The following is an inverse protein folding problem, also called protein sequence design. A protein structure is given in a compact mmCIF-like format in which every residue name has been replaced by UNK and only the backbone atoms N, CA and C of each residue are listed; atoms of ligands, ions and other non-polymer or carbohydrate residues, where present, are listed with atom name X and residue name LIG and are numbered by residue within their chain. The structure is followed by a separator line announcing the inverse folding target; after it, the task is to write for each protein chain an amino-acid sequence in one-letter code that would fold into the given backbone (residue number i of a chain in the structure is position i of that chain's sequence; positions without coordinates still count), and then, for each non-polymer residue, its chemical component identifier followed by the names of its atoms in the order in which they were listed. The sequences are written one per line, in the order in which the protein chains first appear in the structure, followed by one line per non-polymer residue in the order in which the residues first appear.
data_IF_796690589713
#
_entry.id   IF_796690589713
#
_cell.length_a   1.000
_cell.length_b   1.000
_cell.length_c   1.000
_cell.angle_alpha   90.00
_cell.angle_beta   90.00
_cell.angle_gamma   90.00
#
_symmetry.space_group_name_H-M   'P 1'
#
loop_
_entity.id
_entity.type
_entity.pdbx_description
1 polymer ?
#
# COMPACT_ATOMS: atom_id res chain seq x y z
N UNK A 1 22.84 -15.38 -19.95
CA UNK A 1 21.93 -14.46 -19.27
C UNK A 1 21.11 -15.36 -18.27
N UNK A 2 21.06 -14.81 -17.32
CA UNK A 2 20.40 -15.62 -15.81
C UNK A 2 19.35 -14.99 -16.02
N UNK A 3 18.08 -15.72 -16.63
CA UNK A 3 16.98 -15.71 -16.30
C UNK A 3 16.74 -15.48 -14.58
N UNK A 4 16.78 -13.95 -14.23
CA UNK A 4 16.22 -13.85 -12.87
C UNK A 4 14.23 -14.38 -13.17
N UNK A 5 14.22 -15.66 -12.42
CA UNK A 5 13.31 -16.66 -12.19
C UNK A 5 12.44 -15.71 -11.03
N UNK A 6 10.99 -15.31 -11.86
CA UNK A 6 10.48 -14.97 -10.63
C UNK A 6 9.98 -15.57 -9.36
N UNK A 7 10.26 -14.90 -7.72
CA UNK A 7 9.83 -15.27 -6.65
C UNK A 7 9.32 -15.10 -5.96
N UNK A 8 7.94 -15.38 -5.25
CA UNK A 8 7.60 -14.91 -4.35
C UNK A 8 8.29 -13.62 -3.30
N UNK A 9 9.28 -14.58 -2.73
CA UNK A 9 10.38 -13.92 -1.51
C UNK A 9 11.20 -14.03 -2.03
N UNK A 10 11.93 -13.36 -3.13
CA UNK A 10 13.53 -12.99 -3.19
C UNK A 10 14.08 -13.03 -1.82
N UNK A 11 14.87 -13.82 -1.85
CA UNK A 11 15.98 -13.50 -0.64
C UNK A 11 16.78 -12.17 -1.24
N UNK A 12 17.29 -12.10 -2.12
CA UNK A 12 18.31 -10.94 -2.35
C UNK A 12 17.68 -9.53 -1.75
N UNK A 13 16.25 -9.32 -1.32
CA UNK A 13 15.66 -8.65 -0.77
C UNK A 13 15.73 -8.28 0.93
N UNK A 14 16.45 -9.20 1.17
CA UNK A 14 17.33 -9.04 2.72
C UNK A 14 18.95 -9.16 2.90
N UNK A 15 19.49 -8.69 1.78
CA UNK A 15 20.45 -8.37 1.54
C UNK A 15 21.01 -6.59 1.48
N UNK A 16 21.87 -6.40 2.43
CA UNK A 16 22.30 -4.63 2.62
C UNK A 16 21.78 -4.26 1.18
N UNK A 17 22.72 -4.36 0.17
CA UNK A 17 22.49 -3.76 -1.37
C UNK A 17 21.25 -3.63 -1.28
N UNK A 18 20.06 -4.66 -1.24
CA UNK A 18 18.66 -4.12 -2.01
C UNK A 18 18.17 -2.67 -1.57
N UNK A 19 17.63 -2.38 -2.74
CA UNK A 19 17.05 -0.97 -2.77
C UNK A 19 16.19 -0.73 -1.55
N UNK A 20 16.72 0.04 -0.61
CA UNK A 20 15.26 0.46 0.35
C UNK A 20 13.87 0.63 -0.19
N UNK A 21 14.06 1.50 -1.24
CA UNK A 21 12.47 2.31 -1.46
C UNK A 21 12.06 1.16 -2.32
N UNK A 22 12.59 0.07 -2.90
CA UNK A 22 11.55 -1.53 -3.94
C UNK A 22 11.24 -2.20 -2.02
N UNK A 23 12.22 -2.16 -1.12
CA UNK A 23 11.96 -3.21 -0.22
C UNK A 23 10.78 -2.77 0.97
N UNK A 24 10.92 -0.98 1.01
CA UNK A 24 9.76 0.02 2.08
C UNK A 24 8.44 -0.42 0.79
N UNK A 25 7.95 0.10 -0.07
CA UNK A 25 7.10 0.16 -0.80
C UNK A 25 6.50 -1.17 -1.37
N UNK A 26 7.40 -2.65 -1.33
CA UNK A 26 6.84 -3.35 -1.19
C UNK A 26 6.32 -4.26 -0.11
N UNK A 27 6.68 -4.00 0.96
CA UNK A 27 6.47 -4.10 2.42
C UNK A 27 4.38 -2.93 2.74
N UNK A 28 4.93 -1.96 2.06
CA UNK A 28 3.98 -0.96 2.07
C UNK A 28 2.40 -1.42 1.69
N UNK A 29 2.88 -1.65 0.48
CA UNK A 29 1.60 -2.44 -0.39
C UNK A 29 0.88 -3.76 0.14
N UNK A 30 1.80 -4.48 1.01
CA UNK A 30 1.15 -5.66 1.51
C UNK A 30 0.52 -5.11 2.47
N UNK A 31 1.17 -4.45 3.54
CA UNK A 31 -0.01 -3.63 4.49
C UNK A 31 -1.18 -2.78 4.29
N UNK A 32 -1.23 -2.22 2.90
CA UNK A 32 -2.30 -2.13 2.58
C UNK A 32 -3.20 -3.13 1.74
N UNK A 33 -2.94 -3.86 1.69
CA UNK A 33 -3.74 -4.79 1.26
C UNK A 33 -4.21 -5.30 2.08
N UNK A 34 -3.52 -5.66 4.06
CA UNK A 34 -4.23 -6.34 4.84
C UNK A 34 -4.88 -5.73 6.20
N UNK A 35 -3.92 -4.62 6.50
CA UNK A 35 -3.90 -3.98 7.83
C UNK A 35 -5.86 -3.67 8.24
N UNK A 36 -6.25 -3.37 7.06
CA UNK A 36 -8.45 -3.20 6.79
C UNK A 36 -8.46 -4.27 7.94
N UNK A 37 -8.33 -5.68 7.83
CA UNK A 37 -8.82 -6.49 8.76
C UNK A 37 -8.38 -6.67 10.16
N UNK A 38 -7.79 -5.98 10.25
CA UNK A 38 -7.30 -5.55 11.93
C UNK A 38 -7.90 -5.12 12.75
N UNK A 39 -8.97 -3.88 12.21
CA UNK A 39 -9.83 -2.92 12.95
C UNK A 39 -11.30 -2.78 12.04
N UNK A 40 -12.08 -2.57 12.96
CA UNK A 40 -13.62 -2.18 12.09
C UNK A 40 -13.74 -0.48 12.78
N UNK A 41 -13.89 0.43 11.63
CA UNK A 41 -14.41 1.49 11.89
C UNK A 41 -15.47 2.07 12.24
N UNK A 42 -16.07 2.72 13.42
CA UNK A 42 -17.07 3.29 13.90
C UNK A 42 -17.80 4.08 12.78
N UNK A 43 -18.48 3.67 11.95
CA UNK A 43 -19.32 4.64 10.76
C UNK A 43 -20.63 3.75 10.17
N UNK A 44 -21.04 4.88 9.37
CA UNK A 44 -22.31 4.29 8.73
C UNK A 44 -22.04 3.18 7.78
N UNK A 45 -23.29 2.09 7.81
CA UNK A 45 -23.39 0.95 6.87
C UNK A 45 -22.78 1.37 5.51
N UNK A 46 -23.43 2.69 4.59
CA UNK A 46 -22.97 2.88 3.52
C UNK A 46 -21.18 3.15 2.95
N UNK A 47 -20.87 4.04 4.00
CA UNK A 47 -19.31 4.32 4.11
C UNK A 47 -18.42 2.71 4.36
N UNK A 48 -18.76 1.73 5.81
CA UNK A 48 -18.21 0.62 5.58
C UNK A 48 -18.15 -0.56 4.50
N UNK A 49 -19.47 -0.57 3.81
CA UNK A 49 -19.64 -0.97 2.86
C UNK A 49 -18.67 -0.38 1.39
N UNK A 50 -18.54 0.37 1.27
CA UNK A 50 -18.00 1.23 -0.45
C UNK A 50 -16.23 0.80 -0.04
N UNK A 51 -16.11 1.14 2.01
CA UNK A 51 -14.35 0.70 2.06
C UNK A 51 -14.32 -0.55 1.90
N UNK A 52 -14.83 -1.47 2.25
CA UNK A 52 -14.76 -2.78 2.47
C UNK A 52 -15.03 -3.13 0.57
N UNK A 53 -15.47 -2.78 -0.65
CA UNK A 53 -15.06 -3.06 -1.55
C UNK A 53 -14.21 -2.42 -2.14
N UNK A 54 -14.04 -1.31 -1.41
CA UNK A 54 -12.49 -0.53 -2.67
C UNK A 54 -11.89 -1.46 -1.81
N UNK A 55 -10.94 -1.94 -0.61
CA UNK A 55 -10.28 -2.78 0.02
C UNK A 55 -10.15 -4.10 -0.53
N UNK A 56 -11.23 -5.13 -0.46
CA UNK A 56 -11.49 -6.15 -1.15
C UNK A 56 -10.44 -6.53 -2.53
N UNK A 57 -11.40 -5.68 -3.21
CA UNK A 57 -10.69 -5.35 -4.83
C UNK A 57 -9.53 -4.98 -4.85
N UNK A 58 -8.35 -4.22 -4.03
CA UNK A 58 -7.16 -3.80 -3.70
C UNK A 58 -6.49 -5.01 -3.15
N UNK A 59 -6.47 -6.14 -2.84
CA UNK A 59 -6.06 -6.90 -2.10
C UNK A 59 -5.45 -7.49 -3.06
N UNK A 60 -5.58 -8.15 -3.90
CA UNK A 60 -5.16 -8.94 -5.24
C UNK A 60 -3.72 -8.09 -5.75
N UNK A 61 -4.37 -7.01 -6.73
CA UNK A 61 -3.61 -6.08 -7.15
C UNK A 61 -2.50 -5.58 -6.23
N UNK A 62 -2.41 -5.32 -5.14
CA UNK A 62 -1.69 -5.16 -4.24
C UNK A 62 -0.61 -6.11 -3.77
N UNK A 63 -1.10 -7.28 -3.33
CA UNK A 63 -0.38 -8.12 -3.01
C UNK A 63 0.57 -8.27 -4.45
N UNK A 64 -0.22 -8.72 -5.62
CA UNK A 64 1.01 -8.82 -7.11
C UNK A 64 1.79 -8.04 -7.33
N UNK A 65 1.27 -6.69 -7.07
CA UNK A 65 2.75 -5.34 -7.57
C UNK A 65 3.80 -5.61 -6.66
N UNK A 66 3.52 -5.62 -4.79
CA UNK A 66 4.49 -5.27 -3.89
C UNK A 66 5.50 -7.15 -4.04
N UNK A 67 5.30 -8.55 -4.40
CA UNK A 67 5.69 -9.54 -4.97
C UNK A 67 6.66 -8.82 -6.11
N UNK A 68 6.00 -8.42 -7.27
CA UNK A 68 6.56 -8.03 -8.14
C UNK A 68 7.58 -6.90 -8.21
N UNK A 69 7.29 -5.72 -7.23
CA UNK A 69 8.44 -4.90 -7.00
C UNK A 69 9.55 -5.54 -6.26
N UNK A 70 9.09 -6.63 -5.19
CA UNK A 70 10.82 -6.55 -4.71
C UNK A 70 11.27 -8.11 -5.88
N UNK A 71 10.82 -8.52 -6.90
CA UNK A 71 10.89 -8.50 -8.45
C UNK A 71 11.29 -7.91 -9.19
N UNK A 72 12.31 -6.62 -8.74
CA UNK A 72 12.70 -5.75 -9.39
C UNK A 72 11.93 -5.50 -11.31
N UNK A 73 10.53 -5.63 -10.84
CA UNK A 73 9.67 -5.87 -12.01
C UNK A 73 9.07 -4.41 -12.72
N UNK A 74 9.74 -3.69 -13.68
CA UNK A 74 8.90 -2.47 -14.06
C UNK A 74 7.28 -2.36 -14.32
N UNK A 75 6.73 -3.50 -14.76
CA UNK A 75 5.39 -3.44 -14.65
C UNK A 75 4.25 -3.39 -13.26
N UNK A 76 5.32 -3.74 -11.90
CA UNK A 76 4.99 -3.91 -10.77
C UNK A 76 4.82 -1.88 -10.32
N UNK A 77 5.72 -1.86 -10.78
CA UNK A 77 6.05 -0.23 -10.03
C UNK A 77 5.24 0.21 -10.77
N UNK A 78 5.09 -0.12 -11.95
CA UNK A 78 3.95 0.96 -12.92
C UNK A 78 2.07 0.52 -12.21
N UNK A 79 2.21 -0.41 -12.20
CA UNK A 79 0.94 -0.88 -11.15
C UNK A 79 0.28 -0.70 -9.93
N UNK A 80 1.70 -0.23 -9.38
CA UNK A 80 1.82 0.24 -7.73
C UNK A 80 1.29 1.54 -7.94
N UNK A 81 2.31 1.91 -8.80
CA UNK A 81 1.98 4.44 -9.38
C UNK A 81 0.49 3.81 -9.80
N UNK A 82 -0.09 3.51 -10.56
CA UNK A 82 -1.43 3.17 -11.13
C UNK A 82 -2.64 3.29 -9.97
N UNK A 83 -2.46 1.89 -8.65
CA UNK A 83 -3.26 1.55 -7.76
C UNK A 83 -3.12 2.88 -6.87
N UNK A 84 -2.01 3.47 -6.64
CA UNK A 84 -1.87 4.68 -5.33
C UNK A 84 -2.48 5.93 -6.24
N UNK A 85 -2.40 6.15 -7.76
CA UNK A 85 -3.38 7.39 -8.13
C UNK A 85 -5.06 7.01 -8.26
N UNK A 86 -4.89 5.69 -8.15
CA UNK A 86 -6.48 5.43 -7.81
C UNK A 86 -7.06 5.49 -6.69
N UNK A 87 -6.22 5.18 -5.68
CA UNK A 87 -6.66 4.84 -4.44
C UNK A 87 -7.07 6.68 -3.98
N UNK A 88 -5.75 7.74 -4.24
CA UNK A 88 -5.88 9.05 -4.22
C UNK A 88 -7.18 9.46 -4.91
N UNK A 89 -7.66 8.89 -5.99
CA UNK A 89 -9.03 9.63 -6.29
C UNK A 89 -10.01 9.17 -5.74
N UNK A 90 -9.97 8.13 -5.16
CA UNK A 90 -11.12 7.08 -4.45
C UNK A 90 -11.09 8.39 -3.33
N UNK A 91 -9.96 8.69 -2.82
CA UNK A 91 -10.66 9.46 -1.83
C UNK A 91 -10.70 11.15 -1.83
N UNK A 92 -10.45 11.59 -3.17
CA UNK A 92 -11.34 12.81 -3.58
C UNK A 92 -12.37 12.46 -4.02
N UNK A 93 -12.68 11.72 -4.23
CA UNK A 93 -14.34 11.77 -4.96
C UNK A 93 -15.13 11.27 -3.71
N UNK A 94 -14.62 10.22 -2.79
CA UNK A 94 -15.78 10.23 -1.44
C UNK A 94 -14.74 10.70 -0.27
N UNK A 95 -14.56 11.64 -0.06
CA UNK A 95 -13.54 12.40 1.09
C UNK A 95 -14.36 12.09 2.33
N UNK A 96 -15.71 11.54 2.69
CA UNK A 96 -16.26 10.89 3.76
C UNK A 96 -15.71 9.79 4.09
N UNK A 97 -15.07 8.79 3.38
CA UNK A 97 -14.41 7.61 3.48
C UNK A 97 -13.36 7.83 4.29
N UNK A 98 -12.43 8.98 4.39
CA UNK A 98 -11.28 9.50 5.39
C UNK A 98 -11.36 9.05 6.76
N UNK A 99 -12.89 9.13 7.56
CA UNK A 99 -12.99 9.00 8.82
C UNK A 99 -13.11 7.76 9.31
N UNK A 100 -13.24 6.86 8.04
CA UNK A 100 -13.09 5.19 8.56
C UNK A 100 -11.67 4.67 8.42
N UNK A 101 -10.75 5.57 7.78
CA UNK A 101 -9.44 5.46 8.44
C UNK A 101 -9.06 5.81 9.34
N UNK A 102 -9.19 6.95 9.86
CA UNK A 102 -9.33 7.04 11.13
C UNK A 102 -9.55 6.43 12.76
N UNK A 103 -8.77 6.37 13.35
CA UNK A 103 -9.11 5.35 14.59
C UNK A 103 -9.04 6.01 15.78
N UNK A 104 -10.56 5.75 16.15
CA UNK A 104 -10.84 6.97 17.77
C UNK A 104 -10.96 6.03 19.24
N UNK A 105 -9.96 6.18 19.58
CA UNK A 105 -9.72 5.33 21.18
C UNK A 105 -10.20 6.61 22.12
N UNK A 106 -11.03 6.17 23.42
CA UNK A 106 -10.54 7.09 24.88
C UNK A 106 -9.16 7.34 25.01
N UNK A 107 -8.43 6.84 24.50
CA UNK A 107 -6.68 7.05 24.90
C UNK A 107 -6.07 7.73 23.93
N UNK A 108 -6.26 9.35 23.99
CA UNK A 108 -5.25 9.99 22.94
C UNK A 108 -4.19 9.95 22.31
N UNK A 109 -3.35 9.14 23.23
CA UNK A 109 -1.94 8.20 22.63
C UNK A 109 -2.52 7.49 21.57
N UNK A 110 -2.99 6.42 21.81
CA UNK A 110 -3.35 5.16 20.78
C UNK A 110 -4.16 5.79 19.93
N UNK A 111 -5.19 6.60 20.08
CA UNK A 111 -5.67 7.47 18.43
C UNK A 111 -4.88 8.14 17.63
N UNK A 112 -3.97 8.84 18.09
CA UNK A 112 -2.79 9.00 17.14
C UNK A 112 -1.95 8.31 16.42
N UNK A 113 -1.67 7.12 17.06
CA UNK A 113 -0.47 6.24 16.77
C UNK A 113 -0.98 5.14 15.47
N UNK A 114 -2.57 4.49 15.99
CA UNK A 114 -2.92 4.06 14.88
C UNK A 114 -3.45 4.63 14.17
N UNK A 115 -4.07 5.85 14.15
CA UNK A 115 -4.86 6.45 13.24
C UNK A 115 -3.44 7.16 11.86
N UNK A 116 -2.19 7.77 12.41
CA UNK A 116 -0.79 7.70 11.61
C UNK A 116 -0.61 6.11 11.38
N UNK A 117 -0.67 5.14 11.52
CA UNK A 117 -0.52 3.67 11.43
C UNK A 117 -1.42 3.60 9.80
N UNK A 118 -2.96 3.86 10.11
CA UNK A 118 -3.91 3.12 8.95
C UNK A 118 -3.89 4.30 8.25
N UNK A 119 -3.28 5.70 8.35
CA UNK A 119 -3.06 6.79 6.95
C UNK A 119 -1.90 6.33 6.25
N UNK A 120 -1.21 5.53 6.86
CA UNK A 120 -0.18 5.40 5.90
C UNK A 120 -0.19 3.73 5.43
N UNK A 121 -0.59 2.66 6.31
CA UNK A 121 -1.07 1.76 5.46
C UNK A 121 -2.48 1.26 4.83
N UNK A 122 -3.67 2.47 4.81
CA UNK A 122 -4.65 2.16 3.87
C UNK A 122 -5.21 3.81 3.77
N UNK A 123 -4.62 4.61 4.36
CA UNK A 123 -5.20 6.14 3.45
C UNK A 123 -4.50 6.72 2.40
N UNK A 124 -4.29 7.76 2.43
CA UNK A 124 -3.67 8.75 1.09
C UNK A 124 -2.16 8.82 1.36
N UNK A 125 -1.91 8.86 2.98
CA UNK A 125 -0.48 9.27 2.90
C UNK A 125 0.60 7.86 2.35
N UNK A 126 -0.14 6.80 2.29
CA UNK A 126 0.97 5.93 1.89
C UNK A 126 1.00 5.79 0.69
N UNK A 127 0.10 6.19 -0.68
CA UNK A 127 -0.03 6.27 -1.69
C UNK A 127 0.41 7.35 -1.99
N UNK A 128 0.65 9.11 -1.79
CA UNK A 128 1.78 10.12 -1.78
C UNK A 128 3.49 9.05 -1.22
N UNK A 129 3.47 8.83 -0.11
CA UNK A 129 4.64 7.76 -0.31
C UNK A 129 5.34 7.09 -1.51
N UNK A 130 4.23 6.35 -1.53
CA UNK A 130 4.71 5.25 -3.39
C UNK A 130 4.66 6.04 -4.55
N UNK A 131 4.07 7.29 -4.44
CA UNK A 131 4.15 8.39 -6.09
C UNK A 131 5.58 9.02 -5.75
N UNK A 132 6.08 9.44 -4.74
CA UNK A 132 7.13 10.21 -4.39
C UNK A 132 8.18 9.18 -4.72
N UNK A 133 8.23 8.30 -4.46
CA UNK A 133 9.18 6.59 -4.64
C UNK A 133 9.32 6.02 -5.41
N UNK A 134 8.28 6.19 -6.39
CA UNK A 134 8.60 5.88 -8.26
C UNK A 134 10.08 6.29 -9.20
N UNK A 135 10.07 7.34 -9.10
CA UNK A 135 11.39 8.25 -9.59
C UNK A 135 12.10 7.11 -8.99
N UNK A 136 12.25 6.95 -8.11
CA UNK A 136 13.33 6.10 -7.44
C UNK A 136 13.42 4.92 -7.66
N UNK A 137 12.25 4.13 -7.47
CA UNK A 137 12.12 2.61 -7.85
C UNK A 137 12.55 2.77 -9.32
N UNK A 138 12.05 3.59 -10.59
CA UNK A 138 12.38 3.23 -12.00
C UNK A 138 13.69 3.16 -12.31
N UNK A 139 14.75 3.51 -11.26
CA UNK A 139 16.02 3.52 -11.19
C UNK A 139 16.63 2.08 -11.15
N UNK A 140 16.66 1.33 -10.37
CA UNK A 140 16.47 -0.12 -10.04
C UNK A 140 15.34 -1.10 -10.38
N UNK A 141 14.76 -1.12 -11.35
CA UNK A 141 14.06 -1.98 -11.94
C UNK A 141 14.63 -2.51 -13.31
N UNK A 142 14.37 -4.19 -13.64
CA UNK A 142 15.11 -4.66 -14.29
C UNK A 142 14.05 -4.19 -15.71
N UNK A 143 14.54 -4.26 -17.02
CA UNK A 143 13.53 -4.63 -17.99
C UNK A 143 12.41 -5.84 -18.08
#
# INVERSE_FOLDING_TARGET
MTTSKFRIFPPERMEAGFPWTIWAVGWLALLKAFIWLAYEPVEPENILQLMAYKNLLSIVPLVIFGIGIWNLRKWAVLGILIAAVGNLLFFIVNPQTLSAVMVHTEVRLYTMILSSVTLLCNGPVGDLLILCAVPGMLKYVKQ
#
